data_IF_174326577596
#
_entry.id   IF_174326577596
#
_cell.length_a   1.000
_cell.length_b   1.000
_cell.length_c   1.000
_cell.angle_alpha   90.00
_cell.angle_beta   90.00
_cell.angle_gamma   90.00
#
_symmetry.space_group_name_H-M   'P 1'
#
loop_
_entity.id
_entity.type
_entity.pdbx_description
1 polymer ?
#
# COMPACT_ATOMS: atom_id res chain seq x y z
N UNK A 1 2.96 -2.58 -1.06
CA UNK A 1 2.28 -1.11 -1.77
C UNK A 1 2.60 -1.33 -2.94
N UNK A 2 1.67 -0.44 -3.83
CA UNK A 2 1.82 -0.73 -5.36
C UNK A 2 1.09 0.40 -5.65
N UNK A 3 1.60 1.17 -6.50
CA UNK A 3 1.53 2.66 -7.60
C UNK A 3 1.13 2.07 -8.81
N UNK A 4 0.22 2.24 -9.59
CA UNK A 4 -0.03 2.35 -10.94
C UNK A 4 -0.23 3.36 -11.94
N UNK A 5 0.64 3.86 -12.60
CA UNK A 5 0.39 5.28 -13.51
C UNK A 5 1.32 5.97 -13.27
N UNK A 6 0.56 7.72 -13.47
CA UNK A 6 1.75 8.54 -13.36
C UNK A 6 3.11 8.53 -14.49
N UNK A 7 4.29 9.30 -13.96
CA UNK A 7 5.89 8.87 -14.50
C UNK A 7 5.92 8.05 -13.70
N UNK A 8 7.20 7.51 -13.94
CA UNK A 8 8.27 6.14 -13.32
C UNK A 8 8.54 6.55 -11.43
N UNK A 9 8.75 8.41 -11.43
CA UNK A 9 8.48 8.79 -10.02
C UNK A 9 7.76 8.70 -9.25
N UNK A 10 6.79 9.62 -9.96
CA UNK A 10 5.17 9.64 -9.60
C UNK A 10 4.23 7.93 -8.83
N UNK A 11 5.01 6.73 -9.99
CA UNK A 11 4.58 5.68 -9.79
C UNK A 11 5.19 4.81 -8.08
N UNK A 12 6.12 5.18 -8.34
CA UNK A 12 7.21 4.97 -6.76
C UNK A 12 6.81 5.58 -5.41
N UNK A 13 6.54 7.06 -5.95
CA UNK A 13 5.72 7.89 -5.02
C UNK A 13 4.71 7.38 -4.24
N UNK A 14 3.74 6.98 -5.28
CA UNK A 14 2.10 6.41 -4.69
C UNK A 14 2.46 5.07 -4.42
N UNK A 15 3.08 4.15 -4.86
CA UNK A 15 3.37 3.08 -3.76
C UNK A 15 3.99 3.33 -2.75
N UNK A 16 5.01 4.12 -2.14
CA UNK A 16 5.46 4.20 -1.15
C UNK A 16 4.20 5.11 0.12
N UNK A 17 3.85 5.90 -0.14
CA UNK A 17 2.58 6.39 -0.10
C UNK A 17 1.32 5.73 0.47
N UNK A 18 1.08 4.59 -0.14
CA UNK A 18 -0.11 3.57 0.34
C UNK A 18 0.34 2.84 1.42
N UNK A 19 1.67 2.26 1.30
CA UNK A 19 1.80 2.22 2.92
C UNK A 19 1.60 2.29 4.10
N UNK A 20 1.25 3.69 3.76
CA UNK A 20 0.92 4.55 5.06
C UNK A 20 -0.60 4.16 5.56
N UNK A 21 -1.11 3.49 4.56
CA UNK A 21 -2.78 3.22 4.69
C UNK A 21 -2.97 1.80 5.51
N UNK A 22 -3.56 1.64 6.88
CA UNK A 22 -3.99 0.77 7.82
C UNK A 22 -4.08 -0.58 7.41
N UNK A 23 -4.06 -1.42 8.23
CA UNK A 23 -4.54 -2.72 7.65
C UNK A 23 -5.34 -3.14 7.31
N UNK A 24 -6.05 -3.62 6.68
CA UNK A 24 -7.67 -4.33 6.06
C UNK A 24 -8.17 -2.70 5.87
N UNK A 25 -7.65 -1.93 5.15
CA UNK A 25 -8.43 -0.46 5.20
C UNK A 25 -8.18 -0.94 2.93
N UNK A 26 -9.57 -1.06 2.30
CA UNK A 26 -9.16 -1.17 0.98
C UNK A 26 -9.60 0.11 0.76
N UNK A 27 -9.15 0.00 -0.98
CA UNK A 27 -8.96 1.60 -1.87
C UNK A 27 -10.80 1.78 -2.08
N UNK A 28 -11.12 2.90 -2.14
CA UNK A 28 -12.29 3.34 -2.26
C UNK A 28 -12.63 3.29 -3.65
N UNK A 29 -11.79 2.98 -4.77
CA UNK A 29 -12.31 2.53 -5.74
C UNK A 29 -12.24 0.81 -6.02
N UNK A 30 -13.53 0.31 -6.26
CA UNK A 30 -14.14 -1.23 -5.85
C UNK A 30 -13.07 -1.78 -7.01
N UNK A 31 -12.58 -1.44 -8.07
CA UNK A 31 -12.12 -2.26 -8.88
C UNK A 31 -10.38 -2.51 -8.44
N UNK A 32 -10.14 -1.69 -7.80
CA UNK A 32 -8.28 -1.24 -7.07
C UNK A 32 -8.32 -2.11 -6.00
N UNK A 33 -9.77 -2.18 -4.87
CA UNK A 33 -10.05 -2.75 -3.87
C UNK A 33 -10.16 -4.48 -4.18
N UNK A 34 -10.86 -4.32 -5.34
CA UNK A 34 -10.81 -6.01 -5.53
C UNK A 34 -9.43 -6.77 -6.36
N UNK A 35 -8.71 -5.61 -6.80
CA UNK A 35 -6.98 -6.25 -7.11
C UNK A 35 -6.74 -6.59 -6.27
N UNK A 36 -6.67 -6.07 -4.86
CA UNK A 36 -6.32 -5.80 -3.85
C UNK A 36 -6.49 -6.92 -2.93
N UNK A 37 -7.53 -7.64 -2.37
CA UNK A 37 -7.73 -9.23 -2.14
C UNK A 37 -7.10 -9.61 -3.28
N UNK A 38 -7.59 -9.82 -4.40
CA UNK A 38 -6.69 -11.11 -5.46
C UNK A 38 -4.98 -10.78 -5.40
N UNK A 39 -4.57 -10.12 -4.96
CA UNK A 39 -2.70 -9.87 -4.69
C UNK A 39 -2.90 -10.60 -3.56
N UNK A 40 -3.60 -10.12 -2.14
CA UNK A 40 -3.51 -10.82 -1.17
C UNK A 40 -3.35 -12.18 -1.58
N UNK A 41 -4.64 -13.13 -1.53
CA UNK A 41 -4.69 -14.25 -1.81
C UNK A 41 -3.56 -15.28 -2.67
N UNK A 42 -3.26 -14.44 -3.98
CA UNK A 42 -2.19 -14.65 -4.68
C UNK A 42 -0.83 -14.85 -3.88
N UNK A 43 -0.39 -13.85 -3.75
CA UNK A 43 0.66 -13.83 -2.59
C UNK A 43 0.84 -14.77 -1.31
N UNK A 44 -0.16 -14.98 -0.66
CA UNK A 44 -0.34 -15.87 0.85
C UNK A 44 -0.85 -17.28 0.16
N UNK A 45 -1.28 -17.15 -1.20
CA UNK A 45 -1.06 -18.78 -1.70
C UNK A 45 0.03 -19.48 -2.27
N UNK A 46 1.55 -18.45 -2.24
CA UNK A 46 2.60 -18.89 -2.76
C UNK A 46 3.11 -19.80 -1.69
N UNK A 47 2.85 -19.67 -0.34
CA UNK A 47 3.17 -20.48 0.70
C UNK A 47 4.60 -20.77 1.52
N UNK A 48 5.00 -18.93 1.04
CA UNK A 48 6.24 -18.37 1.58
C UNK A 48 6.61 -18.08 3.15
N UNK A 49 5.27 -17.55 3.13
CA UNK A 49 5.51 -17.16 4.56
C UNK A 49 6.44 -16.15 5.03
N UNK A 50 6.44 -16.46 6.23
CA UNK A 50 7.23 -15.33 6.86
C UNK A 50 8.56 -15.32 6.74
N UNK A 51 9.45 -14.68 6.30
CA UNK A 51 10.89 -14.34 6.16
C UNK A 51 11.02 -15.99 5.37
N UNK A 52 9.94 -16.34 4.14
CA UNK A 52 10.48 -17.55 4.08
C UNK A 52 10.36 -18.62 4.40
N UNK A 53 10.17 -18.60 5.17
CA UNK A 53 9.80 -19.99 6.39
C UNK A 53 8.81 -20.88 5.86
N UNK A 54 8.06 -20.56 5.43
CA UNK A 54 6.87 -21.43 5.15
C UNK A 54 6.15 -20.81 5.59
N UNK A 55 4.75 -21.16 5.61
CA UNK A 55 3.17 -20.98 5.82
C UNK A 55 2.33 -20.12 5.17
N UNK A 56 1.33 -19.86 5.62
CA UNK A 56 -0.02 -19.20 4.96
C UNK A 56 -0.31 -17.49 5.00
N UNK A 57 1.00 -17.12 5.93
CA UNK A 57 0.60 -15.43 5.17
C UNK A 57 2.39 -15.29 5.21
N UNK A 58 1.85 -15.06 3.60
CA UNK A 58 3.54 -14.29 3.32
C UNK A 58 3.03 -12.82 3.39
N UNK A 59 2.00 -11.81 3.31
CA UNK A 59 1.83 -11.09 3.31
C UNK A 59 0.74 -10.26 4.49
N UNK A 60 1.00 -10.12 4.78
CA UNK A 60 -0.28 -8.96 6.11
C UNK A 60 -1.38 -8.20 5.17
N UNK A 61 -0.96 -7.18 4.36
CA UNK A 61 -2.09 -6.62 2.94
C UNK A 61 -1.40 -6.10 2.25
N UNK A 62 -2.03 -6.13 1.26
CA UNK A 62 -1.19 -4.92 -0.36
C UNK A 62 -2.10 -3.68 -0.34
N UNK A 63 -1.56 -2.20 -0.34
CA UNK A 63 -2.66 -1.34 -0.79
C UNK A 63 -2.48 -0.78 -2.08
N UNK A 64 -3.23 -0.82 -2.76
CA UNK A 64 -2.60 0.02 -4.58
C UNK A 64 -3.50 1.69 -4.66
N UNK A 65 -2.02 2.60 -4.88
CA UNK A 65 -2.79 3.37 -5.47
C UNK A 65 -2.45 3.93 -6.49
N UNK A 66 -3.31 4.70 -7.63
CA UNK A 66 -3.62 5.00 -8.82
C UNK A 66 -3.23 6.78 -9.62
N UNK A 67 -2.88 6.62 -10.17
CA UNK A 67 -2.95 8.03 -10.75
C UNK A 67 -2.85 7.62 -12.40
N UNK A 68 -2.97 9.13 -13.11
CA UNK A 68 -3.32 9.31 -14.18
C UNK A 68 -1.83 9.05 -15.21
N UNK A 69 -2.26 8.94 -16.88
CA UNK A 69 -0.85 8.10 -16.96
C UNK A 69 -0.88 8.76 -18.43
N UNK A 70 -0.04 8.54 -18.94
CA UNK A 70 0.30 8.61 -20.74
C UNK A 70 0.06 7.67 -21.62
N UNK A 71 -0.80 7.53 -22.66
CA UNK A 71 -1.55 6.37 -23.31
C UNK A 71 -0.12 5.27 -23.67
N UNK A 72 0.76 5.74 -23.94
CA UNK A 72 2.05 4.94 -24.60
C UNK A 72 2.65 4.12 -23.61
N UNK A 73 2.70 4.63 -21.99
CA UNK A 73 3.37 4.16 -21.09
C UNK A 73 2.22 3.61 -20.20
N UNK A 74 2.96 2.93 -19.13
CA UNK A 74 1.83 2.69 -17.87
C UNK A 74 3.63 2.21 -16.54
N UNK A 75 3.71 3.31 -16.10
CA UNK A 75 4.56 2.69 -14.83
C UNK A 75 3.99 2.37 -14.27
N UNK A 76 4.80 1.12 -12.87
CA UNK A 76 4.33 0.49 -11.68
C UNK A 76 5.07 0.31 -11.17
N UNK A 77 5.04 0.95 -9.56
CA UNK A 77 6.10 1.07 -8.56
C UNK A 77 5.73 0.26 -7.78
N UNK A 78 6.70 -0.83 -7.08
CA UNK A 78 6.07 -2.06 -5.70
C UNK A 78 7.03 -1.33 -4.76
N UNK A 79 6.45 -1.47 -3.66
CA UNK A 79 7.21 -0.87 -2.50
C UNK A 79 6.80 -1.92 -1.12
N UNK A 80 7.77 -2.42 -0.54
CA UNK A 80 7.27 -3.33 0.76
C UNK A 80 7.89 -2.40 1.46
N UNK A 81 7.32 -3.24 2.63
CA UNK A 81 7.42 -2.40 4.01
C UNK A 81 7.66 -3.63 5.17
N UNK A 82 8.74 -3.48 5.55
CA UNK A 82 8.83 -5.12 6.45
C UNK A 82 8.36 -5.26 8.35
N UNK A 83 8.32 -5.90 8.97
CA UNK A 83 8.03 -6.00 10.06
C UNK A 83 8.07 -4.81 10.89
N UNK A 84 8.85 -4.00 10.73
CA UNK A 84 9.52 -2.83 11.29
C UNK A 84 8.47 -1.92 10.91
N UNK A 85 7.40 -1.60 11.03
CA UNK A 85 6.28 -0.84 10.34
C UNK A 85 6.58 0.41 11.60
N UNK A 86 7.41 1.54 11.29
CA UNK A 86 7.77 2.75 12.04
C UNK A 86 6.95 4.01 11.37
N UNK A 87 6.35 4.65 11.94
CA UNK A 87 5.22 5.46 11.11
C UNK A 87 4.41 5.73 12.59
N UNK A 88 4.45 7.74 12.85
CA UNK A 88 3.46 8.41 13.38
C UNK A 88 2.60 9.25 12.77
N UNK A 89 1.51 9.54 12.94
CA UNK A 89 0.88 10.68 12.27
C UNK A 89 0.39 12.07 13.61
N UNK A 90 -0.07 12.80 13.05
CA UNK A 90 -0.11 14.00 14.04
C UNK A 90 -1.34 14.98 13.07
N UNK A 91 -2.18 15.70 13.70
CA UNK A 91 -3.12 16.63 13.28
C UNK A 91 -3.37 17.80 14.22
N UNK A 92 -2.87 18.49 13.24
CA UNK A 92 -2.92 20.01 14.34
C UNK A 92 -4.44 21.57 13.92
N UNK A 93 -5.10 21.58 14.78
CA UNK A 93 -6.03 22.52 14.31
C UNK A 93 -5.60 24.03 14.26
N UNK A 94 -6.28 24.99 13.67
CA UNK A 94 -6.44 26.58 14.12
C UNK A 94 -5.66 26.68 15.57
N UNK A 95 -6.74 26.18 16.69
CA UNK A 95 -6.35 26.71 17.38
C UNK A 95 -5.46 26.00 18.40
N UNK A 96 -4.46 25.18 17.44
CA UNK A 96 -2.97 24.59 18.02
C UNK A 96 -3.27 23.08 18.86
N UNK A 97 -4.24 22.77 19.07
CA UNK A 97 -4.99 20.94 19.74
C UNK A 97 -4.16 20.11 18.78
N UNK A 98 -3.41 19.56 19.54
CA UNK A 98 -2.57 18.79 18.34
C UNK A 98 -3.50 16.76 19.11
N UNK A 99 -3.89 16.58 17.73
CA UNK A 99 -4.47 15.21 17.63
C UNK A 99 -3.74 13.66 17.19
N UNK A 100 -3.40 13.27 18.41
CA UNK A 100 -2.15 12.04 17.65
C UNK A 100 -3.11 11.18 16.97
N UNK A 101 -2.51 11.10 15.79
CA UNK A 101 -3.16 9.93 15.50
C UNK A 101 -2.96 8.31 15.12
N UNK A 102 -2.98 7.69 15.77
CA UNK A 102 -2.49 5.66 15.92
C UNK A 102 -3.37 5.55 14.32
N UNK A 103 -2.41 5.07 13.62
CA UNK A 103 -2.47 5.33 11.76
C UNK A 103 -2.75 3.77 11.83
#
# INVERSE_FOLDING_TARGET
GVGIGGGADIAMEIAKRSLLRPVGKRNEIKEIAEMEEELIDAINSTGIGPMGLGGNTTVLDVHIEVAARHPASLPVGVVVQCWADRKAGMKINAEGEIKWNTI
#
